data_IF_460177765413
#
_entry.id   IF_460177765413
#
_cell.length_a   1.000
_cell.length_b   1.000
_cell.length_c   1.000
_cell.angle_alpha   90.00
_cell.angle_beta   90.00
_cell.angle_gamma   90.00
#
_symmetry.space_group_name_H-M   'P 1'
#
loop_
_entity.id
_entity.type
_entity.pdbx_description
1 polymer ?
#
# COMPACT_ATOMS: atom_id res chain seq x y z
N UNK A 1 1.40 36.02 10.50
CA UNK A 1 1.07 34.54 10.69
C UNK A 1 2.37 33.63 10.28
N UNK A 2 2.82 33.05 11.43
CA UNK A 2 4.15 32.55 10.97
C UNK A 2 3.73 31.12 10.15
N UNK A 3 3.82 31.13 9.00
CA UNK A 3 3.55 30.07 7.96
C UNK A 3 4.52 29.00 7.51
N UNK A 4 5.52 29.40 8.22
CA UNK A 4 6.52 27.97 8.25
C UNK A 4 5.76 26.53 9.66
N UNK A 5 5.52 26.59 10.45
CA UNK A 5 5.13 26.62 11.35
C UNK A 5 3.46 25.38 11.16
N UNK A 6 2.88 26.36 10.32
CA UNK A 6 1.35 25.85 9.66
C UNK A 6 1.92 24.59 9.06
N UNK A 7 2.85 24.76 7.95
CA UNK A 7 3.30 23.81 7.22
C UNK A 7 3.52 23.30 7.65
N UNK A 8 4.49 22.53 8.63
CA UNK A 8 4.57 21.45 9.08
C UNK A 8 3.93 20.65 9.75
N UNK A 9 3.07 21.46 10.46
CA UNK A 9 1.84 21.09 10.76
C UNK A 9 0.69 20.03 10.34
N UNK A 10 0.63 20.88 8.96
CA UNK A 10 -0.41 20.47 8.00
C UNK A 10 0.17 18.74 7.17
N UNK A 11 1.52 18.90 6.62
CA UNK A 11 2.37 18.17 5.93
C UNK A 11 2.14 16.76 7.21
N UNK A 12 2.48 16.40 8.67
CA UNK A 12 2.28 15.85 9.51
C UNK A 12 1.25 14.76 9.57
N UNK A 13 -0.22 15.94 9.56
CA UNK A 13 -1.46 15.37 9.36
C UNK A 13 -1.58 14.54 8.27
N UNK A 14 -1.38 14.98 7.09
CA UNK A 14 -1.63 14.64 5.85
C UNK A 14 -0.48 13.33 5.62
N UNK A 15 0.57 13.18 6.56
CA UNK A 15 1.06 12.21 6.68
C UNK A 15 0.24 11.03 7.02
N UNK A 16 0.03 11.33 8.27
CA UNK A 16 -1.27 10.01 9.29
C UNK A 16 -1.55 9.92 8.58
N UNK A 17 -2.66 10.71 8.31
CA UNK A 17 -3.87 10.24 7.13
C UNK A 17 -3.83 9.49 6.25
N UNK A 18 -2.98 9.33 5.43
CA UNK A 18 -2.43 8.69 4.06
C UNK A 18 -2.02 6.68 4.88
N UNK A 19 -0.65 6.91 6.05
CA UNK A 19 -0.26 6.24 7.16
C UNK A 19 -2.01 5.41 7.44
N UNK A 20 -2.58 5.97 7.84
CA UNK A 20 -4.11 5.44 8.62
C UNK A 20 -5.02 4.92 7.56
N UNK A 21 -4.68 5.71 6.23
CA UNK A 21 -6.10 5.31 5.33
C UNK A 21 -5.22 3.72 4.27
N UNK A 22 -4.02 3.83 4.55
CA UNK A 22 -3.56 2.76 3.62
C UNK A 22 -3.61 1.46 5.06
N UNK A 23 -3.20 1.43 5.91
CA UNK A 23 -3.47 0.32 7.50
C UNK A 23 -5.16 -0.23 7.08
N UNK A 24 -5.98 1.16 6.75
CA UNK A 24 -7.49 0.36 7.07
C UNK A 24 -7.77 0.01 5.83
N UNK A 25 -7.04 -0.11 4.79
CA UNK A 25 -7.45 -0.56 3.04
C UNK A 25 -6.61 -2.08 3.53
N UNK A 26 -5.77 -2.10 4.12
CA UNK A 26 -4.48 -3.86 3.98
C UNK A 26 -6.23 -4.52 4.42
N UNK A 27 -6.80 -4.70 5.31
CA UNK A 27 -7.80 -6.07 5.68
C UNK A 27 -8.90 -5.90 4.23
N UNK A 28 -9.17 -4.64 3.88
CA UNK A 28 -10.29 -4.48 2.60
C UNK A 28 -9.60 -5.67 1.17
N UNK A 29 -8.16 -4.70 1.14
CA UNK A 29 -7.38 -5.73 0.01
C UNK A 29 -7.10 -7.24 0.22
N UNK A 30 -7.28 -8.01 1.09
CA UNK A 30 -6.76 -9.23 1.83
C UNK A 30 -8.61 -9.69 0.93
N UNK A 31 -9.47 -8.96 1.64
CA UNK A 31 -10.30 -9.70 1.19
C UNK A 31 -11.18 -10.25 -0.26
N UNK A 32 -10.36 -8.69 -0.83
CA UNK A 32 -10.57 -8.79 -2.47
C UNK A 32 -9.79 -9.88 -3.06
N UNK A 33 -8.47 -10.00 -2.52
CA UNK A 33 -7.68 -11.28 -3.00
C UNK A 33 -8.03 -12.30 -3.00
N UNK A 34 -8.79 -12.83 -1.50
CA UNK A 34 -9.61 -13.90 -1.52
C UNK A 34 -10.82 -14.07 -2.47
N UNK A 35 -11.80 -13.26 -2.36
CA UNK A 35 -12.53 -12.78 -3.58
C UNK A 35 -12.39 -13.11 -4.95
N UNK A 36 -11.00 -12.62 -5.60
CA UNK A 36 -10.62 -12.57 -6.86
C UNK A 36 -9.91 -13.85 -6.90
N UNK A 37 -9.25 -14.54 -5.87
CA UNK A 37 -9.17 -16.37 -5.95
C UNK A 37 -10.43 -17.27 -6.29
N UNK A 38 -10.99 -16.96 -5.68
CA UNK A 38 -12.78 -17.75 -5.50
C UNK A 38 -13.35 -17.41 -7.14
N UNK A 39 -13.23 -16.22 -7.30
CA UNK A 39 -13.89 -15.65 -9.09
C UNK A 39 -13.26 -16.73 -9.61
N UNK A 40 -11.94 -16.72 -9.44
CA UNK A 40 -10.93 -17.38 -10.68
C UNK A 40 -10.38 -18.99 -10.43
N UNK A 41 -11.64 -19.65 -9.48
CA UNK A 41 -11.14 -20.56 -9.06
C UNK A 41 -9.51 -21.35 -9.03
N UNK A 42 -8.88 -20.11 -8.72
CA UNK A 42 -7.69 -20.76 -8.33
C UNK A 42 -7.26 -21.53 -7.02
N UNK A 43 -6.71 -22.46 -7.16
CA UNK A 43 -6.84 -23.24 -5.81
C UNK A 43 -5.13 -22.91 -5.39
N UNK A 44 -4.49 -21.82 -4.75
CA UNK A 44 -3.37 -21.54 -4.97
C UNK A 44 -2.31 -22.38 -4.17
N UNK A 45 -3.28 -23.10 -3.35
CA UNK A 45 -2.54 -24.39 -1.46
C UNK A 45 -1.91 -25.57 -2.93
N UNK A 46 -2.69 -25.73 -3.77
CA UNK A 46 -2.37 -26.97 -4.66
C UNK A 46 -1.45 -26.65 -5.56
N UNK A 47 0.08 -27.02 -5.65
CA UNK A 47 1.31 -27.46 -6.20
C UNK A 47 1.35 -27.79 -7.48
N UNK A 48 0.53 -28.66 -7.82
CA UNK A 48 -0.04 -29.18 -9.38
C UNK A 48 -0.53 -27.51 -10.24
N UNK A 49 -0.81 -26.69 -10.32
CA UNK A 49 -1.71 -25.62 -10.91
C UNK A 49 -0.88 -25.17 -12.12
N UNK A 50 -1.34 -24.87 -13.05
CA UNK A 50 -0.36 -23.97 -14.16
C UNK A 50 0.22 -23.16 -14.01
N UNK A 51 1.05 -22.90 -15.01
CA UNK A 51 2.20 -21.59 -14.64
C UNK A 51 1.65 -20.53 -14.64
N UNK A 52 0.76 -20.45 -15.34
CA UNK A 52 -0.19 -18.91 -15.61
C UNK A 52 -0.73 -18.64 -13.66
N UNK A 53 -1.69 -19.88 -13.25
CA UNK A 53 -2.28 -19.50 -12.27
C UNK A 53 -1.04 -19.09 -10.90
N UNK A 54 0.05 -19.59 -10.65
CA UNK A 54 1.14 -19.93 -9.82
C UNK A 54 1.54 -18.42 -9.91
N UNK A 55 1.57 -17.09 -11.47
CA UNK A 55 1.71 -16.24 -11.53
C UNK A 55 0.81 -15.38 -10.74
N UNK A 56 -0.39 -15.89 -11.10
CA UNK A 56 -2.11 -14.86 -10.46
C UNK A 56 -1.65 -14.75 -8.94
N UNK A 57 -1.53 -15.71 -8.32
CA UNK A 57 -1.58 -16.09 -6.78
C UNK A 57 -0.40 -15.39 -6.55
N UNK A 58 0.50 -15.02 -6.88
CA UNK A 58 2.16 -14.41 -6.84
C UNK A 58 1.74 -13.02 -7.13
N UNK A 59 0.86 -12.40 -8.34
CA UNK A 59 0.62 -10.98 -8.10
C UNK A 59 -0.03 -10.59 -7.21
N UNK A 60 -1.32 -11.35 -7.06
CA UNK A 60 -2.01 -10.96 -6.12
C UNK A 60 -1.44 -11.07 -4.50
N UNK A 61 -0.50 -11.40 -4.25
CA UNK A 61 0.19 -11.64 -2.31
C UNK A 61 1.02 -10.48 -2.58
N UNK A 62 1.66 -10.11 -3.92
CA UNK A 62 2.51 -8.91 -4.41
C UNK A 62 1.91 -7.67 -4.00
N UNK A 63 0.67 -7.89 -4.54
CA UNK A 63 0.19 -6.30 -4.85
C UNK A 63 -0.14 -5.83 -3.35
N UNK A 64 -0.93 -6.47 -2.24
CA UNK A 64 -1.09 -6.31 -1.19
C UNK A 64 0.31 -5.19 -0.32
N UNK A 65 1.31 -6.10 -0.70
CA UNK A 65 2.57 -5.76 -0.29
C UNK A 65 3.04 -3.97 -1.03
N UNK A 66 2.64 -4.36 -2.29
CA UNK A 66 3.09 -3.07 -3.02
C UNK A 66 2.30 -1.90 -2.78
N UNK A 67 0.81 -1.87 -2.44
CA UNK A 67 -0.22 -1.48 -1.68
C UNK A 67 0.41 -0.80 -0.32
N UNK A 68 0.92 -1.18 0.50
CA UNK A 68 1.10 -1.25 1.88
C UNK A 68 2.26 -0.64 1.90
N UNK A 69 3.21 -1.02 1.20
CA UNK A 69 4.69 -1.13 1.44
C UNK A 69 5.31 0.75 0.39
N UNK A 70 4.15 0.96 -0.42
CA UNK A 70 4.01 2.34 -1.41
C UNK A 70 3.44 2.99 -0.54
N UNK A 71 2.26 2.72 -0.14
CA UNK A 71 1.79 4.12 0.60
C UNK A 71 2.53 4.30 2.10
N UNK A 72 3.45 3.64 2.57
CA UNK A 72 3.44 4.06 3.83
C UNK A 72 5.09 4.81 3.47
N UNK A 73 5.73 3.91 2.29
CA UNK A 73 6.88 4.99 1.39
C UNK A 73 6.65 6.67 0.95
N UNK A 74 4.76 6.76 0.90
CA UNK A 74 4.76 7.99 -0.18
C UNK A 74 4.10 8.74 1.69
N UNK A 75 3.98 8.20 2.49
CA UNK A 75 3.48 9.22 4.01
C UNK A 75 4.95 9.28 4.50
N UNK A 76 6.24 8.76 4.71
CA UNK A 76 7.50 9.55 5.02
C UNK A 76 7.81 10.29 3.65
N UNK A 77 7.65 9.97 2.24
CA UNK A 77 8.57 10.56 1.26
C UNK A 77 7.57 12.70 1.42
N UNK A 78 6.47 12.52 1.57
CA UNK A 78 6.08 13.52 2.00
C UNK A 78 6.93 14.88 3.33
N UNK A 79 7.23 13.64 3.96
CA UNK A 79 8.09 14.20 4.99
C UNK A 79 9.21 14.63 4.89
N UNK A 80 10.11 13.53 4.35
CA UNK A 80 11.48 13.69 3.93
C UNK A 80 11.90 14.46 2.41
N UNK A 81 10.65 15.07 1.78
CA UNK A 81 10.76 16.13 0.67
C UNK A 81 11.24 17.25 0.82
N UNK A 82 11.04 17.84 2.28
CA UNK A 82 12.34 19.40 2.98
C UNK A 82 13.63 19.35 2.79
N UNK A 83 14.15 18.00 3.10
CA UNK A 83 15.40 17.11 3.18
C UNK A 83 16.41 17.47 1.86
N UNK A 84 15.39 17.30 0.63
CA UNK A 84 15.66 16.80 -0.21
C UNK A 84 15.85 18.53 -1.50
N UNK A 85 15.13 19.55 -0.82
CA UNK A 85 14.74 20.96 -1.27
C UNK A 85 15.53 21.82 -1.12
N UNK A 86 16.28 21.80 -0.07
CA UNK A 86 17.65 22.34 0.89
C UNK A 86 18.72 22.31 0.19
N UNK A 87 18.73 21.60 -0.97
CA UNK A 87 20.23 22.10 -1.26
C UNK A 87 20.14 23.22 -2.72
#
# INVERSE_FOLDING_TARGET
MNNKGQTLILKFMIGIAIIVVVLALAPLMSEMNVSLRDASNMDCDNVAISNFDKLGCLSADASLFLIVGVGLLIGFAIFATRRIRLK
#
